data_IF_079134990660
#
_entry.id   IF_079134990660
#
_cell.length_a   1.000
_cell.length_b   1.000
_cell.length_c   1.000
_cell.angle_alpha   90.00
_cell.angle_beta   90.00
_cell.angle_gamma   90.00
#
_symmetry.space_group_name_H-M   'P 1'
#
loop_
_entity.id
_entity.type
_entity.pdbx_description
1 polymer ?
#
# COMPACT_ATOMS: atom_id res chain seq x y z
N UNK A 1 -0.61 -16.87 1.26
CA UNK A 1 -0.48 -15.66 2.10
C UNK A 1 -1.15 -15.76 3.60
N UNK A 2 -0.39 -14.96 4.51
CA UNK A 2 -1.06 -15.40 5.72
C UNK A 2 -2.49 -15.18 5.73
N UNK A 3 -2.72 -14.06 5.36
CA UNK A 3 -5.01 -13.61 4.85
C UNK A 3 -4.99 -14.82 4.67
N UNK A 4 -5.18 -15.98 3.56
CA UNK A 4 -5.08 -17.08 3.12
C UNK A 4 -5.36 -18.38 4.08
N UNK A 5 -4.26 -18.67 4.93
CA UNK A 5 -3.78 -19.56 5.30
C UNK A 5 -4.59 -19.62 6.76
N UNK A 6 -4.90 -18.04 7.66
CA UNK A 6 -4.68 -17.80 8.90
C UNK A 6 -6.34 -16.89 8.92
N UNK A 7 -6.89 -16.50 8.00
CA UNK A 7 -8.31 -15.50 8.04
C UNK A 7 -9.24 -16.37 7.27
N UNK A 8 -8.87 -16.32 5.67
CA UNK A 8 -10.10 -17.11 5.28
C UNK A 8 -10.52 -18.28 5.77
N UNK A 9 -10.25 -19.25 6.24
CA UNK A 9 -10.71 -19.93 7.35
C UNK A 9 -11.74 -19.76 8.36
N UNK A 10 -11.32 -18.46 9.58
CA UNK A 10 -12.07 -18.20 10.05
C UNK A 10 -13.11 -17.75 10.21
N UNK A 11 -13.13 -16.73 8.73
CA UNK A 11 -14.68 -16.14 7.74
C UNK A 11 -15.41 -17.31 7.18
N UNK A 12 -14.87 -18.29 6.42
CA UNK A 12 -15.85 -18.95 6.08
C UNK A 12 -16.15 -19.71 7.10
N UNK A 13 -15.79 -20.17 8.57
CA UNK A 13 -16.17 -20.57 9.63
C UNK A 13 -17.23 -19.56 10.60
N UNK A 14 -17.41 -18.52 9.88
CA UNK A 14 -18.43 -17.85 10.72
C UNK A 14 -17.53 -17.09 12.28
N UNK A 15 -16.01 -17.88 12.60
CA UNK A 15 -15.66 -17.08 14.03
C UNK A 15 -15.01 -15.78 13.90
N UNK A 16 -14.83 -15.34 12.17
CA UNK A 16 -14.62 -13.76 12.13
C UNK A 16 -15.41 -13.39 10.86
N UNK A 17 -15.65 -11.73 11.51
CA UNK A 17 -15.77 -11.00 10.21
C UNK A 17 -15.45 -9.77 9.67
N UNK A 18 -14.74 -9.68 8.71
CA UNK A 18 -13.65 -8.60 7.82
C UNK A 18 -14.70 -7.31 8.14
N UNK A 19 -14.16 -6.36 8.57
CA UNK A 19 -14.51 -4.78 8.81
C UNK A 19 -14.41 -4.02 7.46
N UNK A 20 -13.06 -3.91 7.46
CA UNK A 20 -12.68 -2.94 6.07
C UNK A 20 -11.14 -3.45 6.04
N UNK A 21 -11.02 -3.33 4.52
CA UNK A 21 -9.52 -3.47 4.31
C UNK A 21 -8.80 -1.80 4.37
N UNK A 22 -7.66 -2.06 4.15
CA UNK A 22 -6.61 -0.24 4.04
C UNK A 22 -6.64 0.08 3.16
N UNK A 23 -7.57 -0.61 1.77
CA UNK A 23 -7.41 -0.07 0.44
C UNK A 23 -5.81 -0.39 -0.15
N UNK A 24 -6.04 0.65 -1.33
CA UNK A 24 -4.78 0.74 -2.42
C UNK A 24 -5.43 2.55 -2.44
N UNK A 25 -3.75 2.63 -3.01
CA UNK A 25 -3.33 4.21 -3.85
C UNK A 25 -4.15 4.16 -4.94
N UNK A 26 -4.49 4.75 -5.86
CA UNK A 26 -4.25 5.26 -7.40
C UNK A 26 -3.76 6.15 -7.63
N UNK A 27 -3.13 5.84 -9.27
CA UNK A 27 -2.06 6.86 -9.78
C UNK A 27 -1.94 8.23 -9.23
N UNK A 28 -3.37 8.54 -8.49
CA UNK A 28 -3.36 10.16 -8.41
C UNK A 28 -2.94 10.09 -6.53
N UNK A 29 -2.58 9.07 -5.95
CA UNK A 29 -2.54 9.14 -4.56
C UNK A 29 -3.68 9.11 -3.40
N UNK A 30 -4.89 8.91 -4.35
CA UNK A 30 -6.03 8.80 -3.48
C UNK A 30 -6.25 7.04 -3.09
N UNK A 31 -6.88 6.95 -1.63
CA UNK A 31 -7.21 5.95 -1.52
C UNK A 31 -8.44 5.44 -2.24
N UNK A 32 -8.78 4.19 -2.58
CA UNK A 32 -9.68 3.21 -3.57
C UNK A 32 -9.69 1.89 -2.45
N UNK A 33 -10.77 1.01 -2.68
CA UNK A 33 -11.19 -0.37 -2.34
C UNK A 33 -10.07 -0.74 -2.97
N UNK A 34 -9.89 -2.03 -2.04
CA UNK A 34 -9.07 -3.13 -2.39
C UNK A 34 -9.45 -3.96 -3.49
N UNK A 35 -8.91 -4.12 -4.66
CA UNK A 35 -9.66 -4.91 -6.05
C UNK A 35 -9.61 -6.65 -4.94
N UNK A 36 -8.88 -7.19 -4.27
CA UNK A 36 -8.84 -8.43 -3.94
C UNK A 36 -10.17 -8.29 -2.79
N UNK A 37 -10.66 -6.81 -2.09
CA UNK A 37 -12.01 -7.08 -1.67
C UNK A 37 -12.87 -5.92 -2.10
N UNK A 38 -13.40 -6.07 -2.75
CA UNK A 38 -14.08 -5.06 -3.43
C UNK A 38 -15.52 -4.50 -2.44
N UNK A 39 -15.76 -5.77 -1.86
CA UNK A 39 -17.34 -5.67 -1.06
C UNK A 39 -16.74 -4.82 0.40
N UNK A 40 -15.67 -4.88 0.92
CA UNK A 40 -15.12 -4.17 1.91
C UNK A 40 -14.93 -2.73 1.88
N UNK A 41 -15.42 -2.30 2.83
CA UNK A 41 -14.85 -0.38 2.24
C UNK A 41 -13.45 -0.47 2.70
N UNK A 42 -12.80 0.48 2.32
CA UNK A 42 -11.56 0.71 2.65
C UNK A 42 -11.62 1.36 4.46
N UNK A 43 -10.40 1.91 5.11
CA UNK A 43 -10.01 2.33 6.31
C UNK A 43 -10.95 3.52 6.24
N UNK A 44 -10.99 4.52 5.55
CA UNK A 44 -11.39 5.69 5.17
C UNK A 44 -12.85 5.97 5.60
N UNK A 45 -13.65 4.83 4.55
CA UNK A 45 -14.69 4.92 4.26
C UNK A 45 -15.90 4.39 5.67
N UNK A 46 -15.03 3.40 6.35
CA UNK A 46 -15.04 2.97 8.00
C UNK A 46 -15.35 4.17 8.57
N UNK A 47 -14.30 4.91 8.46
CA UNK A 47 -14.13 5.90 9.54
C UNK A 47 -15.34 7.09 9.13
N UNK A 48 -15.97 7.08 8.39
CA UNK A 48 -17.04 8.11 7.78
C UNK A 48 -18.22 7.20 8.51
N UNK A 49 -18.54 6.34 8.14
CA UNK A 49 -19.80 5.36 8.90
C UNK A 49 -20.04 5.43 10.11
N UNK A 50 -19.16 5.10 10.99
CA UNK A 50 -18.36 5.17 12.48
C UNK A 50 -18.62 7.03 12.73
N UNK A 51 -18.01 8.03 12.30
CA UNK A 51 -17.75 8.98 13.01
C UNK A 51 -17.89 10.18 11.80
N UNK A 52 -19.02 10.22 10.75
CA UNK A 52 -19.64 10.68 10.32
C UNK A 52 -18.89 11.26 9.11
N UNK A 53 -18.62 12.42 8.39
CA UNK A 53 -18.13 13.26 8.04
C UNK A 53 -16.65 13.79 7.92
N UNK A 54 -15.58 12.44 7.93
CA UNK A 54 -14.02 12.97 7.94
C UNK A 54 -14.23 14.51 7.45
N UNK A 55 -13.89 15.68 8.38
CA UNK A 55 -13.35 16.92 7.99
C UNK A 55 -12.36 16.49 7.44
N UNK A 56 -12.53 16.67 6.17
CA UNK A 56 -11.22 16.82 4.55
C UNK A 56 -10.25 17.91 5.05
N UNK A 57 -8.68 17.05 5.29
CA UNK A 57 -7.66 17.89 5.76
C UNK A 57 -7.21 18.16 7.22
N UNK A 58 -7.75 17.71 8.11
CA UNK A 58 -7.18 17.34 9.53
C UNK A 58 -5.70 17.12 9.44
N UNK A 59 -4.46 17.68 10.38
CA UNK A 59 -3.57 17.10 9.71
C UNK A 59 -3.28 15.54 10.61
N UNK A 60 -4.51 14.98 10.92
CA UNK A 60 -4.28 13.63 11.20
C UNK A 60 -4.42 12.50 10.10
N UNK A 61 -5.61 13.22 9.27
CA UNK A 61 -5.52 12.55 8.36
C UNK A 61 -4.19 12.25 7.38
N UNK A 62 -3.46 13.71 7.03
CA UNK A 62 -2.41 14.10 5.86
C UNK A 62 -1.23 12.81 6.53
N UNK A 63 -1.18 12.54 7.94
CA UNK A 63 -0.37 11.73 8.76
C UNK A 63 -0.47 10.51 8.55
N UNK A 64 -1.53 9.98 8.47
CA UNK A 64 -2.46 8.45 8.32
C UNK A 64 -2.19 8.42 6.96
N UNK A 65 -2.15 9.04 5.97
CA UNK A 65 -1.97 8.58 4.62
C UNK A 65 -0.31 9.07 3.92
N UNK A 66 0.56 9.23 4.81
CA UNK A 66 1.70 9.24 5.18
C UNK A 66 2.31 7.93 5.60
N UNK A 67 2.03 7.70 6.53
CA UNK A 67 2.02 6.26 7.26
C UNK A 67 1.93 5.47 5.82
N UNK A 68 0.63 4.98 5.85
CA UNK A 68 -0.09 4.30 4.78
C UNK A 68 0.48 4.42 3.61
N UNK A 69 0.75 5.11 2.66
CA UNK A 69 1.94 5.30 1.15
C UNK A 69 2.93 4.87 1.72
N UNK A 70 3.59 4.86 2.31
CA UNK A 70 5.33 4.14 2.98
C UNK A 70 4.95 2.97 2.87
N UNK A 71 4.00 2.26 3.43
CA UNK A 71 3.73 1.13 4.34
C UNK A 71 3.27 0.39 3.57
N UNK A 72 2.02 0.47 2.39
CA UNK A 72 1.06 -0.16 2.26
C UNK A 72 1.36 -0.10 0.21
N UNK A 73 1.45 0.89 -0.21
CA UNK A 73 1.58 1.07 -1.55
C UNK A 73 2.52 0.63 -2.31
N UNK A 74 4.08 0.53 -2.05
CA UNK A 74 5.08 0.25 -2.22
C UNK A 74 5.86 -0.82 -1.19
N UNK A 75 5.20 -2.07 -1.50
CA UNK A 75 5.64 -3.10 -0.47
C UNK A 75 6.87 -4.24 -1.60
N UNK A 76 8.16 -4.31 -1.31
CA UNK A 76 9.17 -5.12 -1.77
C UNK A 76 9.38 -4.60 -3.16
N UNK A 77 9.69 -3.56 -3.17
CA UNK A 77 10.21 -2.85 -4.59
C UNK A 77 11.28 -3.37 -4.56
N UNK A 78 12.05 -4.10 -6.22
CA UNK A 78 13.36 -4.14 -6.73
C UNK A 78 13.83 -2.83 -7.28
N UNK A 79 14.61 -2.63 -6.75
CA UNK A 79 15.62 -0.98 -6.92
C UNK A 79 16.94 -1.45 -7.67
N UNK A 80 17.88 -0.83 -8.10
CA UNK A 80 18.61 -0.66 -9.40
C UNK A 80 19.74 0.51 -8.40
N UNK A 81 21.10 0.48 -8.25
CA UNK A 81 21.62 1.45 -7.65
C UNK A 81 21.78 2.79 -8.74
N UNK A 82 21.72 3.56 -7.78
CA UNK A 82 21.57 5.05 -8.53
C UNK A 82 22.93 4.74 -9.40
N UNK A 83 22.72 5.92 -10.85
CA UNK A 83 23.63 6.15 -11.66
C UNK A 83 23.48 4.80 -12.69
N UNK A 84 22.72 3.41 -12.39
CA UNK A 84 22.81 2.55 -13.49
C UNK A 84 22.39 3.12 -15.18
N UNK A 85 23.24 2.72 -16.18
CA UNK A 85 22.63 3.17 -17.55
C UNK A 85 21.35 2.95 -17.47
N UNK A 86 20.58 3.65 -17.75
CA UNK A 86 19.35 4.08 -18.38
C UNK A 86 19.14 2.40 -19.58
N UNK A 87 19.88 1.90 -20.64
CA UNK A 87 19.61 0.77 -21.11
C UNK A 87 19.14 -0.15 -20.49
N UNK A 88 20.26 -0.45 -18.57
CA UNK A 88 20.59 -1.60 -18.08
C UNK A 88 18.28 -1.04 -17.21
N UNK A 89 18.37 0.07 -17.03
CA UNK A 89 17.42 0.10 -16.16
C UNK A 89 15.58 -0.06 -17.08
N UNK A 90 16.08 0.04 -18.16
CA UNK A 90 14.94 -0.46 -19.00
C UNK A 90 14.80 -1.87 -19.57
N UNK A 91 15.85 -2.49 -19.61
CA UNK A 91 16.27 -3.65 -19.85
C UNK A 91 15.50 -4.51 -18.41
N UNK A 92 15.76 -4.64 -17.29
CA UNK A 92 15.19 -4.97 -16.32
C UNK A 92 13.51 -4.20 -16.39
N UNK A 93 13.22 -3.27 -16.23
CA UNK A 93 11.80 -2.57 -16.69
C UNK A 93 10.83 -3.96 -17.49
N UNK A 94 11.41 -3.96 -18.49
CA UNK A 94 10.89 -4.87 -19.60
C UNK A 94 10.42 -6.52 -19.32
N UNK A 95 11.83 -6.85 -18.63
CA UNK A 95 11.96 -8.26 -17.44
C UNK A 95 11.02 -8.59 -16.75
N UNK A 96 10.72 -7.50 -15.76
CA UNK A 96 9.70 -7.25 -14.90
C UNK A 96 7.94 -7.88 -15.87
N UNK A 97 8.03 -6.94 -16.92
CA UNK A 97 6.65 -6.69 -17.45
C UNK A 97 6.43 -8.38 -18.12
N UNK A 98 7.72 -8.66 -18.93
CA UNK A 98 7.82 -10.32 -19.19
C UNK A 98 7.32 -11.50 -18.44
N UNK A 99 8.01 -11.18 -17.21
CA UNK A 99 7.76 -12.34 -15.85
C UNK A 99 6.32 -11.90 -15.37
N UNK A 100 5.87 -10.69 -15.54
CA UNK A 100 4.61 -10.60 -14.47
C UNK A 100 3.18 -11.21 -15.56
N UNK A 101 3.87 -11.21 -17.15
CA UNK A 101 3.24 -11.67 -18.39
C UNK A 101 3.16 -13.24 -18.26
N UNK A 102 4.41 -13.80 -17.73
CA UNK A 102 4.49 -15.19 -17.69
C UNK A 102 3.28 -16.37 -17.25
N UNK A 103 2.66 -17.43 -18.15
CA UNK A 103 2.00 -18.21 -17.35
C UNK A 103 2.30 -18.97 -16.47
N UNK A 104 3.54 -19.32 -16.47
CA UNK A 104 3.93 -20.00 -14.91
C UNK A 104 3.54 -19.48 -14.15
N UNK A 105 4.04 -18.09 -14.27
CA UNK A 105 4.26 -17.27 -13.06
C UNK A 105 2.44 -16.30 -12.65
N UNK A 106 1.83 -16.73 -13.86
CA UNK A 106 0.21 -16.45 -12.96
C UNK A 106 -0.18 -17.52 -12.78
N UNK A 107 0.23 -18.80 -13.07
CA UNK A 107 -0.14 -19.69 -12.30
C UNK A 107 0.08 -20.04 -11.09
N UNK A 108 1.31 -19.50 -10.46
CA UNK A 108 2.00 -19.83 -9.35
C UNK A 108 1.51 -18.40 -8.48
N UNK A 109 1.32 -17.51 -9.15
CA UNK A 109 1.19 -16.28 -8.22
C UNK A 109 0.70 -16.16 -7.08
N UNK A 110 -0.54 -16.54 -6.64
CA UNK A 110 -0.88 -16.64 -5.66
C UNK A 110 -0.65 -16.92 -4.44
N UNK A 111 0.14 -18.11 -4.55
CA UNK A 111 1.18 -19.12 -3.92
C UNK A 111 2.18 -18.07 -3.27
N UNK A 112 2.99 -17.92 -4.55
CA UNK A 112 4.47 -16.60 -4.60
C UNK A 112 4.16 -15.21 -3.89
N UNK A 113 3.49 -14.61 -4.72
CA UNK A 113 3.25 -13.32 -4.29
C UNK A 113 1.67 -12.93 -3.87
N UNK A 114 1.21 -13.69 -3.70
CA UNK A 114 -0.17 -13.45 -3.09
C UNK A 114 -1.59 -12.93 -4.21
N UNK A 115 -2.85 -12.47 -4.01
CA UNK A 115 -3.49 -12.12 -4.88
C UNK A 115 -3.22 -10.40 -4.91
N UNK A 116 -2.72 -10.00 -4.76
CA UNK A 116 -2.41 -8.60 -5.44
C UNK A 116 -1.26 -8.51 -6.39
N UNK A 117 -1.81 -7.45 -6.99
CA UNK A 117 -1.36 -6.91 -8.37
C UNK A 117 -0.09 -6.21 -8.35
N UNK A 118 1.00 -6.47 -9.20
CA UNK A 118 2.02 -5.90 -9.39
C UNK A 118 2.28 -5.11 -9.94
N UNK A 119 3.04 -4.06 -9.57
CA UNK A 119 3.11 -2.70 -10.16
C UNK A 119 4.54 -2.85 -11.03
N UNK A 120 4.39 -2.36 -12.45
CA UNK A 120 5.96 -2.51 -13.07
C UNK A 120 5.90 -1.58 -14.48
N UNK A 121 6.83 -1.66 -14.64
CA UNK A 121 7.05 -1.24 -15.91
C UNK A 121 7.01 1.25 -15.24
N UNK A 122 6.26 2.04 -15.80
CA UNK A 122 6.92 3.21 -15.64
C UNK A 122 5.36 3.65 -14.64
N UNK A 123 4.77 3.05 -13.88
CA UNK A 123 3.78 2.92 -13.18
C UNK A 123 4.34 2.99 -11.22
N UNK A 124 5.47 2.25 -11.97
CA UNK A 124 6.98 1.50 -10.36
C UNK A 124 7.39 3.28 -10.29
N UNK A 125 7.51 4.24 -10.92
CA UNK A 125 7.94 5.08 -10.46
C UNK A 125 7.13 6.32 -9.51
N UNK A 126 5.87 6.30 -10.06
CA UNK A 126 4.27 6.82 -9.47
C UNK A 126 4.18 6.78 -8.31
N UNK A 127 4.18 5.07 -8.05
CA UNK A 127 3.91 4.71 -6.80
C UNK A 127 4.77 4.49 -6.21
N UNK A 128 6.19 4.82 -6.09
CA UNK A 128 7.69 4.95 -5.52
C UNK A 128 7.26 6.09 -4.48
N UNK A 129 7.28 6.95 -5.74
CA UNK A 129 7.16 8.81 -4.71
C UNK A 129 6.06 8.95 -4.54
N UNK A 130 4.72 8.54 -4.80
CA UNK A 130 3.98 8.37 -3.32
C UNK A 130 4.21 8.24 -2.33
N UNK A 131 4.82 6.84 -2.13
CA UNK A 131 5.24 6.48 -1.05
C UNK A 131 6.49 6.73 -0.33
N UNK A 132 7.27 7.80 -0.88
CA UNK A 132 8.37 8.11 -0.53
C UNK A 132 8.52 9.62 -0.23
N UNK A 133 7.22 10.36 -0.78
CA UNK A 133 7.30 11.50 -0.80
C UNK A 133 6.08 11.95 0.72
N UNK A 134 6.65 12.76 1.82
CA UNK A 134 6.01 13.15 2.85
C UNK A 134 5.76 14.40 3.37
N UNK A 135 4.62 15.08 3.43
CA UNK A 135 4.35 16.00 4.01
C UNK A 135 5.04 16.46 4.88
N UNK A 136 6.21 17.96 4.68
CA UNK A 136 6.85 17.99 5.86
C UNK A 136 5.98 18.38 7.16
N UNK A 137 4.82 18.89 7.20
CA UNK A 137 4.30 19.38 8.11
C UNK A 137 3.18 18.13 8.98
N UNK A 138 3.05 16.82 7.93
CA UNK A 138 2.68 15.80 8.34
C UNK A 138 3.39 14.97 9.05
N UNK A 139 4.82 15.08 8.89
CA UNK A 139 6.45 14.31 9.17
C UNK A 139 6.29 15.30 10.55
N UNK A 140 6.57 16.51 10.41
CA UNK A 140 6.90 17.55 12.14
C UNK A 140 5.54 16.90 12.91
N UNK A 141 4.76 17.34 12.75
CA UNK A 141 3.64 16.65 13.83
C UNK A 141 3.76 14.73 14.17
N UNK A 142 3.58 13.89 13.23
CA UNK A 142 3.73 12.65 13.94
C UNK A 142 5.14 12.75 14.99
N UNK A 143 5.96 13.06 14.35
CA UNK A 143 7.38 13.30 15.25
C UNK A 143 7.10 13.78 16.64
N UNK A 144 6.45 15.02 16.60
CA UNK A 144 5.80 15.31 17.92
C UNK A 144 5.15 15.04 18.45
N UNK A 145 4.31 14.13 17.72
CA UNK A 145 3.03 13.47 18.19
C UNK A 145 3.50 11.79 19.08
N UNK A 146 4.40 11.08 18.27
CA UNK A 146 5.34 10.11 18.78
C UNK A 146 6.04 10.51 20.43
N UNK A 147 6.93 12.24 20.16
CA UNK A 147 8.17 12.18 21.24
C UNK A 147 6.80 12.50 22.29
N UNK A 148 5.75 13.18 22.26
CA UNK A 148 4.95 13.85 23.60
C UNK A 148 4.18 12.26 23.87
N UNK A 149 3.34 10.99 23.74
CA UNK A 149 2.49 10.29 23.83
C UNK A 149 3.67 9.32 24.07
N UNK A 150 4.38 8.33 23.47
CA UNK A 150 5.17 7.27 23.43
C UNK A 150 6.53 7.86 23.44
N UNK A 151 6.50 8.92 23.54
CA UNK A 151 8.72 9.50 24.50
C UNK A 151 9.35 8.58 22.76
N UNK A 152 9.14 8.22 21.69
CA UNK A 152 9.58 8.02 21.02
C UNK A 152 10.07 9.13 19.87
N UNK A 153 11.76 9.11 19.65
CA UNK A 153 12.39 10.40 18.97
C UNK A 153 12.90 9.70 17.84
N UNK A 154 12.44 10.24 16.44
CA UNK A 154 12.84 9.87 15.28
C UNK A 154 13.85 10.86 14.77
N UNK A 155 14.90 10.23 14.35
CA UNK A 155 16.23 11.12 13.37
C UNK A 155 15.26 11.46 12.29
#
# INVERSE_FOLDING_TARGET
SAYLTNVVPLVESGDAVPLFSWGVLDGEGNVQRDPTFPDLPHFLEAYEMVNGEMGAAGIELQAYLAFFGSGFAAQKPAMLPNGTPPEIVEAYRQAFVDAVADPELQAAKVEILGEYDQAVGDEVAGVYTAATSIDPVARDWVRQFLSENYQVTLE
#
